data_IF_183936674988
#
_entry.id   IF_183936674988
#
_cell.length_a   1.000
_cell.length_b   1.000
_cell.length_c   1.000
_cell.angle_alpha   90.00
_cell.angle_beta   90.00
_cell.angle_gamma   90.00
#
_symmetry.space_group_name_H-M   'P 1'
#
loop_
_entity.id
_entity.type
_entity.pdbx_description
1 polymer ?
#
# COMPACT_ATOMS: atom_id res chain seq x y z
N UNK A 1 24.84 3.10 -4.16
CA UNK A 1 23.63 3.02 -2.70
C UNK A 1 24.03 3.67 -1.52
N UNK A 2 23.23 4.80 -1.24
CA UNK A 2 23.14 5.41 0.28
C UNK A 2 22.82 4.32 1.34
N UNK A 3 23.11 5.17 2.27
CA UNK A 3 23.00 4.15 3.88
C UNK A 3 22.60 4.96 4.41
N UNK A 4 21.83 4.85 5.42
CA UNK A 4 21.40 5.59 6.52
C UNK A 4 21.65 4.93 7.76
N UNK A 5 22.02 6.36 8.92
CA UNK A 5 22.38 5.67 10.28
C UNK A 5 21.47 4.82 11.09
N UNK A 6 21.54 4.00 11.72
CA UNK A 6 20.29 3.39 12.39
C UNK A 6 20.60 4.01 13.94
N UNK A 7 20.21 4.36 14.99
CA UNK A 7 20.16 4.65 16.26
C UNK A 7 19.69 4.83 17.49
N UNK A 8 19.63 4.62 18.04
CA UNK A 8 18.52 4.73 19.52
C UNK A 8 17.91 6.08 19.73
N UNK A 9 16.51 6.24 19.72
CA UNK A 9 16.10 7.20 20.69
C UNK A 9 15.21 6.50 21.60
N UNK A 10 15.58 7.36 22.91
CA UNK A 10 15.15 6.86 23.78
C UNK A 10 14.95 4.92 24.37
N UNK A 11 14.16 4.71 24.26
CA UNK A 11 13.32 3.54 24.20
C UNK A 11 13.36 2.95 22.88
N UNK A 12 12.97 3.21 21.83
CA UNK A 12 12.85 2.94 20.31
C UNK A 12 14.39 3.21 19.49
N UNK A 13 14.47 2.65 18.39
CA UNK A 13 15.12 2.75 16.85
C UNK A 13 14.58 3.72 16.36
N UNK A 14 15.77 4.57 15.33
CA UNK A 14 15.23 5.19 14.63
C UNK A 14 16.44 5.42 13.38
N UNK A 15 15.97 5.83 12.26
CA UNK A 15 17.36 5.61 11.22
C UNK A 15 16.73 7.25 10.91
N UNK A 16 18.49 8.02 10.58
CA UNK A 16 18.76 9.81 9.95
C UNK A 16 18.38 9.35 8.71
N UNK A 17 17.43 9.74 8.52
CA UNK A 17 17.55 10.10 6.60
C UNK A 17 18.40 10.99 6.25
N UNK A 18 19.20 10.97 4.94
CA UNK A 18 19.92 11.97 4.41
C UNK A 18 19.05 12.96 3.93
N UNK A 19 19.42 13.65 3.23
CA UNK A 19 18.64 15.31 2.82
C UNK A 19 18.26 15.10 1.56
N UNK A 20 18.09 13.84 0.61
CA UNK A 20 17.48 13.80 -0.82
C UNK A 20 16.81 12.59 -0.23
N UNK A 21 16.23 12.48 0.60
CA UNK A 21 15.55 11.15 0.96
C UNK A 21 14.35 11.80 2.27
N UNK A 22 14.14 13.11 2.41
CA UNK A 22 13.65 13.43 3.33
C UNK A 22 11.78 14.00 3.04
N UNK A 23 10.87 13.40 4.07
CA UNK A 23 9.61 13.72 3.54
C UNK A 23 9.43 15.23 3.46
N UNK A 24 8.53 15.63 2.70
CA UNK A 24 7.60 16.81 3.32
C UNK A 24 6.61 16.70 3.95
N UNK A 25 6.72 15.69 5.20
CA UNK A 25 5.22 15.48 5.66
C UNK A 25 5.88 14.95 7.12
N UNK A 26 5.13 15.19 8.29
CA UNK A 26 4.82 15.18 9.49
C UNK A 26 4.68 13.66 10.11
N UNK A 27 4.18 13.13 9.52
CA UNK A 27 3.76 11.43 9.82
C UNK A 27 3.98 10.53 8.10
N UNK A 28 3.87 9.26 8.19
CA UNK A 28 4.18 8.15 7.29
C UNK A 28 3.75 6.78 7.87
N UNK A 29 2.78 6.73 6.81
CA UNK A 29 2.73 5.11 6.95
C UNK A 29 3.66 3.76 7.01
N UNK A 30 4.17 3.12 7.84
CA UNK A 30 5.00 1.91 7.83
C UNK A 30 4.51 0.60 7.54
N UNK A 31 5.18 -0.14 6.56
CA UNK A 31 4.77 -1.29 6.35
C UNK A 31 5.65 -1.96 6.02
N UNK A 32 5.61 -3.66 6.36
CA UNK A 32 6.85 -4.59 6.34
C UNK A 32 6.81 -5.41 4.94
N UNK A 33 7.95 -5.42 4.29
CA UNK A 33 7.19 -6.48 3.46
C UNK A 33 9.17 -7.29 3.42
N UNK A 34 9.12 -8.58 3.87
CA UNK A 34 9.85 -9.43 3.99
C UNK A 34 10.79 -8.84 5.45
N UNK A 35 12.36 -8.18 4.90
CA UNK A 35 13.52 -7.65 6.00
C UNK A 35 13.21 -6.44 5.38
N UNK A 36 12.16 -5.91 4.18
CA UNK A 36 12.32 -4.26 4.02
C UNK A 36 11.27 -4.10 5.13
N UNK A 37 11.72 -2.59 5.43
CA UNK A 37 10.21 -1.67 6.04
C UNK A 37 10.14 -0.29 4.61
N UNK A 38 8.91 -0.47 4.18
CA UNK A 38 8.32 0.70 3.31
C UNK A 38 7.82 2.19 4.55
N UNK A 39 8.20 3.26 3.78
CA UNK A 39 7.76 4.36 4.71
C UNK A 39 7.29 5.56 3.38
N UNK A 40 5.68 5.43 3.55
CA UNK A 40 5.02 6.39 2.08
C UNK A 40 4.17 7.46 3.33
N UNK A 41 4.79 8.39 2.84
CA UNK A 41 4.02 9.58 3.22
C UNK A 41 2.55 9.52 4.10
N UNK A 42 1.75 10.09 4.70
CA UNK A 42 0.79 10.49 4.99
C UNK A 42 -0.33 11.12 4.31
N UNK A 43 0.05 12.24 4.41
CA UNK A 43 -0.56 13.12 3.01
C UNK A 43 -0.50 13.07 1.52
N UNK A 44 0.17 12.26 0.90
CA UNK A 44 0.27 11.42 -0.40
C UNK A 44 0.41 9.97 -1.03
N UNK A 45 -0.24 9.48 0.40
CA UNK A 45 -0.71 8.07 -0.16
C UNK A 45 -0.99 7.50 -1.16
N UNK A 46 -2.00 8.59 -1.77
CA UNK A 46 -2.20 8.46 -3.01
C UNK A 46 -1.39 7.96 -4.24
N UNK A 47 -0.48 8.92 -4.32
CA UNK A 47 0.71 9.34 -5.42
C UNK A 47 1.04 8.53 -5.42
N UNK A 48 1.84 8.14 -4.44
CA UNK A 48 2.97 6.69 -4.65
C UNK A 48 2.27 5.52 -5.09
N UNK A 49 1.01 5.40 -4.74
CA UNK A 49 -0.13 4.33 -5.33
C UNK A 49 0.02 4.52 -6.90
N UNK A 50 -0.54 5.62 -7.33
CA UNK A 50 -0.88 5.97 -9.06
C UNK A 50 0.61 5.84 -9.26
N UNK A 51 1.55 6.11 -8.77
CA UNK A 51 2.61 5.93 -9.82
C UNK A 51 3.39 4.52 -9.58
N UNK A 52 3.06 3.89 -8.71
CA UNK A 52 3.06 1.97 -8.72
C UNK A 52 2.17 1.78 -9.60
N UNK A 53 1.08 2.32 -9.68
CA UNK A 53 0.15 2.16 -11.03
C UNK A 53 0.63 1.61 -12.54
N UNK A 54 1.28 2.87 -12.96
CA UNK A 54 2.05 3.16 -14.14
C UNK A 54 3.17 1.73 -14.35
N UNK A 55 3.61 1.11 -13.46
CA UNK A 55 4.77 -0.11 -13.93
C UNK A 55 3.74 -1.16 -13.92
N UNK A 56 2.43 -1.46 -14.39
CA UNK A 56 1.74 -2.36 -15.00
C UNK A 56 1.45 -2.05 -16.62
N UNK A 57 2.26 -3.81 -16.91
CA UNK A 57 1.70 -3.40 -18.76
C UNK A 57 0.52 -3.18 -18.79
N UNK A 58 -0.34 -2.70 -20.28
CA UNK A 58 -1.58 -2.61 -20.55
C UNK A 58 -2.10 -3.40 -20.39
N UNK A 59 -1.78 -4.75 -20.31
CA UNK A 59 -2.74 -6.02 -20.16
C UNK A 59 -3.29 -6.77 -19.06
N UNK A 60 -2.45 -5.67 -17.92
CA UNK A 60 -2.04 -6.44 -16.38
C UNK A 60 -4.12 -5.79 -16.36
N UNK A 61 -5.16 -6.77 -15.84
CA UNK A 61 -5.73 -6.78 -15.26
C UNK A 61 -7.15 -6.50 -16.32
N UNK A 62 -6.75 -6.92 -17.79
CA UNK A 62 -7.64 -7.24 -18.65
C UNK A 62 -9.03 -7.69 -18.70
N UNK A 63 -9.23 -8.75 -17.98
CA UNK A 63 -10.08 -9.34 -17.27
C UNK A 63 -10.49 -9.17 -16.11
N UNK A 64 -10.81 -8.98 -15.27
CA UNK A 64 -11.95 -9.23 -14.32
C UNK A 64 -11.79 -10.82 -13.62
N UNK A 65 -12.70 -11.45 -14.77
CA UNK A 65 -13.35 -12.95 -14.26
C UNK A 65 -14.23 -12.40 -13.51
N UNK A 66 -15.15 -11.31 -13.60
CA UNK A 66 -16.41 -11.31 -12.78
C UNK A 66 -17.28 -12.29 -13.41
N UNK A 67 -17.59 -12.92 -12.44
CA UNK A 67 -19.13 -13.76 -12.16
C UNK A 67 -20.35 -12.93 -12.86
N UNK A 68 -21.34 -13.30 -14.12
CA UNK A 68 -22.57 -13.37 -14.32
C UNK A 68 -22.75 -13.44 -12.61
N UNK A 69 -24.08 -12.17 -12.95
CA UNK A 69 -24.66 -12.52 -11.82
C UNK A 69 -25.14 -13.56 -11.72
N UNK A 70 -25.40 -14.29 -10.38
CA UNK A 70 -26.44 -15.20 -9.72
C UNK A 70 -27.61 -15.20 -9.81
N UNK A 71 -28.43 -15.84 -10.44
CA UNK A 71 -29.70 -15.84 -10.46
C UNK A 71 -30.33 -16.20 -8.88
N UNK A 72 -30.45 -15.39 -7.97
CA UNK A 72 -30.88 -15.78 -6.73
C UNK A 72 -32.60 -16.18 -7.07
N UNK A 73 -32.54 -17.45 -6.56
CA UNK A 73 -33.75 -18.19 -6.47
C UNK A 73 -34.56 -17.34 -5.51
N UNK A 74 -35.94 -16.85 -5.89
CA UNK A 74 -36.87 -16.66 -5.03
C UNK A 74 -36.98 -17.30 -3.96
N UNK A 75 -36.77 -16.87 -2.91
CA UNK A 75 -36.98 -17.48 -1.36
C UNK A 75 -38.62 -18.06 -1.41
N UNK A 76 -39.05 -19.03 -2.20
CA UNK A 76 -40.52 -19.54 -2.04
C UNK A 76 -40.86 -19.71 -0.81
N UNK A 77 -41.20 -18.20 0.00
CA UNK A 77 -42.11 -18.85 1.61
C UNK A 77 -43.29 -19.98 1.53
N UNK A 78 -43.70 -20.04 0.23
CA UNK A 78 -45.01 -20.63 0.75
C UNK A 78 -44.49 -22.53 0.70
N UNK A 79 -44.27 -22.22 1.92
CA UNK A 79 -44.36 -23.59 2.66
C UNK A 79 -44.43 -22.84 4.20
N UNK A 80 -45.49 -22.57 4.72
CA UNK A 80 -46.41 -22.68 6.05
C UNK A 80 -47.76 -23.36 5.81
#
# INVERSE_FOLDING_TARGET
MDTAKVFPNGRSQAVRLPKDFRFDADEVFITKMGSAVVLIPKQDSWGVLFDALDGFTGDFMEDRGQPTEEQRRDLDFSRS
#
